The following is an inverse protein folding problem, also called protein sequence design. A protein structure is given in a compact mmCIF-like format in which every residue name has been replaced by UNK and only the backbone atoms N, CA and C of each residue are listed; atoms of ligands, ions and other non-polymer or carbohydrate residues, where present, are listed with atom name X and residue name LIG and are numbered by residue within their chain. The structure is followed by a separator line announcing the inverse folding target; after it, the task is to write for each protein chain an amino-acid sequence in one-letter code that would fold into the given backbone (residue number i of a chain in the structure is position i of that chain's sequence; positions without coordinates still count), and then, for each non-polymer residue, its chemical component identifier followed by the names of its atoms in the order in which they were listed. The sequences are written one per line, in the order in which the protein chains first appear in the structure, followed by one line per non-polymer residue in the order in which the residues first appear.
data_IF_541427714383
#
_entry.id   IF_541427714383
#
_cell.length_a   1.000
_cell.length_b   1.000
_cell.length_c   1.000
_cell.angle_alpha   90.00
_cell.angle_beta   90.00
_cell.angle_gamma   90.00
#
_symmetry.space_group_name_H-M   'P 1'
#
loop_
_entity.id
_entity.type
_entity.pdbx_description
1 polymer ?
#
# COMPACT_ATOMS: atom_id res chain seq x y z
N UNK A 1 -17.54 71.45 7.75
CA UNK A 1 -17.62 69.49 7.67
C UNK A 1 -18.94 68.87 7.08
N UNK A 2 -18.89 68.78 5.79
CA UNK A 2 -19.77 68.49 4.66
C UNK A 2 -20.70 66.95 5.61
N UNK A 3 -22.06 67.48 6.12
CA UNK A 3 -22.77 66.32 6.38
C UNK A 3 -23.21 65.04 5.12
N UNK A 4 -22.18 64.18 5.36
CA UNK A 4 -23.28 62.99 3.90
C UNK A 4 -24.35 62.60 4.09
N UNK A 5 -25.28 63.05 2.83
CA UNK A 5 -26.73 62.64 2.93
C UNK A 5 -27.08 61.08 3.84
N UNK A 6 -28.02 61.02 4.60
CA UNK A 6 -28.90 59.97 5.01
C UNK A 6 -28.71 58.65 4.27
N UNK A 7 -29.05 58.47 3.04
CA UNK A 7 -29.28 57.86 1.87
C UNK A 7 -27.52 57.42 1.83
N UNK A 8 -26.79 58.09 1.70
CA UNK A 8 -25.61 57.58 1.46
C UNK A 8 -24.84 56.99 2.79
N UNK A 9 -25.12 57.12 3.74
CA UNK A 9 -24.85 56.64 5.06
C UNK A 9 -25.27 55.15 5.24
N UNK A 10 -26.55 54.96 5.04
CA UNK A 10 -27.14 53.86 4.52
C UNK A 10 -26.99 53.04 3.27
N UNK A 11 -26.35 53.60 2.76
CA UNK A 11 -25.86 52.65 1.64
C UNK A 11 -24.72 52.21 2.15
N UNK A 12 -23.56 52.88 2.71
CA UNK A 12 -21.87 52.45 3.29
C UNK A 12 -22.69 51.15 4.26
N UNK A 13 -23.82 51.54 5.12
CA UNK A 13 -23.96 50.39 6.05
C UNK A 13 -24.13 49.19 5.44
N UNK A 14 -25.19 49.50 4.23
CA UNK A 14 -25.36 48.16 3.80
C UNK A 14 -24.14 47.47 2.67
N UNK A 15 -23.13 48.34 2.34
CA UNK A 15 -22.13 47.89 1.69
C UNK A 15 -21.23 46.84 3.19
N UNK A 16 -20.82 47.66 3.73
CA UNK A 16 -19.87 46.66 4.90
C UNK A 16 -20.91 45.73 5.73
N UNK A 17 -22.23 45.23 5.82
CA UNK A 17 -22.76 44.16 5.93
C UNK A 17 -22.60 43.15 4.69
N UNK A 18 -22.90 43.43 3.61
CA UNK A 18 -22.60 42.75 2.37
C UNK A 18 -20.73 42.25 2.50
N UNK A 19 -19.82 43.11 2.93
CA UNK A 19 -18.49 42.22 2.68
C UNK A 19 -18.12 41.76 3.40
N UNK A 20 -18.82 42.26 4.98
CA UNK A 20 -18.34 40.72 6.41
C UNK A 20 -19.09 39.97 5.84
N UNK A 21 -20.50 39.26 5.24
CA UNK A 21 -20.89 37.71 5.02
C UNK A 21 -20.48 37.53 3.72
N UNK A 22 -19.43 38.31 3.19
CA UNK A 22 -18.80 37.76 2.17
C UNK A 22 -17.32 37.35 2.20
N UNK A 23 -16.90 37.69 3.42
CA UNK A 23 -15.58 37.69 4.61
C UNK A 23 -15.83 36.32 4.83
N UNK A 24 -17.31 36.51 5.58
CA UNK A 24 -17.07 35.35 6.38
C UNK A 24 -17.41 33.99 5.79
N UNK A 25 -18.39 34.07 4.69
CA UNK A 25 -18.25 32.75 3.74
C UNK A 25 -16.80 32.72 3.01
N UNK A 26 -16.11 33.48 2.45
CA UNK A 26 -15.04 33.41 2.41
C UNK A 26 -13.84 32.28 3.31
N UNK A 27 -14.07 32.47 4.65
CA UNK A 27 -13.16 32.10 6.25
C UNK A 27 -13.45 30.68 5.91
N UNK A 28 -14.98 30.55 5.93
CA UNK A 28 -15.90 28.66 6.16
C UNK A 28 -15.28 28.35 4.17
N UNK A 29 -15.21 28.97 3.82
CA UNK A 29 -14.84 28.02 2.59
C UNK A 29 -13.28 27.23 2.18
N UNK A 30 -12.58 28.49 2.87
CA UNK A 30 -11.12 28.49 3.12
C UNK A 30 -10.73 27.13 4.19
N UNK A 31 -11.59 27.35 5.49
CA UNK A 31 -11.67 26.14 6.58
C UNK A 31 -11.78 24.74 5.83
N UNK A 32 -13.80 24.49 5.31
CA UNK A 32 -13.74 23.48 4.36
C UNK A 32 -12.48 23.28 3.50
N UNK A 33 -12.30 24.00 2.76
CA UNK A 33 -10.82 23.07 1.83
C UNK A 33 -9.88 22.33 2.75
N UNK A 34 -9.25 23.36 3.91
CA UNK A 34 -8.30 22.90 4.82
C UNK A 34 -8.44 21.68 5.26
N UNK A 35 -9.52 21.45 5.92
CA UNK A 35 -10.33 20.39 6.81
C UNK A 35 -10.28 19.12 5.61
N UNK A 36 -10.45 19.15 4.58
CA UNK A 36 -10.92 18.03 3.77
C UNK A 36 -9.51 17.85 3.32
N UNK A 37 -8.56 18.44 3.15
CA UNK A 37 -7.31 18.00 2.37
C UNK A 37 -6.38 17.44 4.02
N UNK A 38 -6.53 17.98 5.42
CA UNK A 38 -5.88 17.24 6.23
C UNK A 38 -6.47 15.83 6.13
N UNK A 39 -7.93 15.74 6.40
CA UNK A 39 -8.79 14.37 6.30
C UNK A 39 -8.28 13.45 5.10
N UNK A 40 -8.38 14.34 3.57
CA UNK A 40 -7.91 12.87 2.87
C UNK A 40 -6.91 12.38 3.06
N UNK A 41 -5.48 13.40 3.64
CA UNK A 41 -4.44 13.10 3.84
C UNK A 41 -3.94 11.44 4.80
N UNK A 42 -4.91 11.57 5.98
CA UNK A 42 -5.25 11.29 7.63
C UNK A 42 -5.51 9.63 6.55
N UNK A 43 -6.53 9.47 5.84
CA UNK A 43 -7.15 8.52 5.07
C UNK A 43 -6.13 7.99 4.32
N UNK A 44 -5.35 8.42 3.79
CA UNK A 44 -4.36 7.61 2.74
C UNK A 44 -3.37 7.07 3.92
N UNK A 45 -2.71 7.82 4.61
CA UNK A 45 -2.12 7.51 5.74
C UNK A 45 -2.32 5.98 6.10
N UNK A 46 -3.85 6.36 7.09
CA UNK A 46 -4.60 4.96 7.35
C UNK A 46 -4.99 3.30 6.41
N UNK A 47 -4.79 3.94 5.24
CA UNK A 47 -5.40 2.93 4.04
C UNK A 47 -4.15 2.09 3.86
N UNK A 48 -3.44 2.86 3.58
CA UNK A 48 -1.91 2.39 3.53
C UNK A 48 -0.95 1.62 4.90
N UNK A 49 -0.93 1.71 5.59
CA UNK A 49 -1.51 0.88 6.70
C UNK A 49 -2.05 0.25 6.87
N UNK A 50 -3.14 0.37 6.59
CA UNK A 50 -3.91 -0.70 6.60
C UNK A 50 -3.61 -1.98 5.43
N UNK A 51 -3.46 -1.80 4.64
CA UNK A 51 -2.55 -2.72 3.27
C UNK A 51 -1.34 -3.26 3.72
N UNK A 52 -0.47 -2.53 4.28
CA UNK A 52 0.74 -2.89 4.96
C UNK A 52 0.49 -3.90 5.62
N UNK A 53 -0.28 -4.13 7.06
CA UNK A 53 -0.82 -4.66 7.83
C UNK A 53 -1.56 -6.21 7.25
N UNK A 54 -2.02 -6.11 6.15
CA UNK A 54 -2.74 -7.24 5.24
C UNK A 54 -2.00 -8.01 4.76
N UNK A 55 -0.82 -7.45 4.27
CA UNK A 55 0.56 -8.14 3.42
C UNK A 55 1.07 -8.89 4.33
N UNK A 56 1.10 -8.17 5.91
CA UNK A 56 2.20 -8.93 6.95
C UNK A 56 1.43 -10.22 7.21
N UNK A 57 -0.05 -9.78 7.69
CA UNK A 57 -0.81 -10.93 8.26
C UNK A 57 -0.88 -12.11 7.28
N UNK A 58 -0.87 -11.82 5.85
CA UNK A 58 -1.20 -12.82 4.76
C UNK A 58 0.04 -13.49 4.60
N UNK A 59 1.70 -12.97 4.86
CA UNK A 59 2.44 -13.54 4.39
C UNK A 59 3.69 -14.17 5.93
N UNK A 60 3.25 -13.70 7.05
CA UNK A 60 3.03 -14.32 8.59
C UNK A 60 2.21 -15.90 8.61
N UNK A 61 0.90 -15.52 7.77
CA UNK A 61 -0.03 -16.87 8.41
C UNK A 61 0.74 -18.00 7.16
N UNK A 62 1.13 -17.28 5.92
CA UNK A 62 1.17 -18.70 4.86
C UNK A 62 2.11 -18.77 5.46
N UNK A 63 3.81 -18.63 5.72
CA UNK A 63 5.19 -19.01 6.62
C UNK A 63 4.38 -20.21 7.87
N UNK A 64 4.14 -19.51 8.44
CA UNK A 64 3.51 -20.76 9.19
C UNK A 64 2.78 -21.60 9.11
N UNK A 65 1.74 -21.59 8.12
CA UNK A 65 1.03 -22.91 7.91
C UNK A 65 2.23 -23.96 6.36
N UNK A 66 3.17 -23.44 5.79
CA UNK A 66 3.98 -23.57 4.83
C UNK A 66 5.28 -25.30 5.63
N UNK A 67 5.44 -23.83 7.09
CA UNK A 67 6.13 -24.33 7.82
C UNK A 67 5.99 -25.48 8.76
N UNK A 68 4.50 -25.61 9.15
CA UNK A 68 4.43 -27.40 9.80
C UNK A 68 3.67 -27.92 8.28
N UNK A 69 3.51 -28.06 7.34
CA UNK A 69 3.65 -28.97 5.78
C UNK A 69 4.52 -29.40 6.05
N UNK A 70 5.77 -28.38 5.77
CA UNK A 70 6.93 -28.76 5.12
C UNK A 70 8.13 -29.52 6.95
N UNK A 71 7.38 -29.44 7.74
CA UNK A 71 7.99 -30.26 9.11
C UNK A 71 8.99 -31.20 8.91
N UNK A 72 10.06 -31.31 9.14
CA UNK A 72 11.00 -33.07 9.28
C UNK A 72 11.24 -33.49 8.19
N UNK A 73 10.73 -32.80 6.75
CA UNK A 73 11.28 -33.32 5.37
C UNK A 73 12.55 -32.58 4.59
N UNK A 74 12.88 -33.53 3.99
CA UNK A 74 14.40 -32.91 3.13
C UNK A 74 14.15 -31.88 2.35
N UNK A 75 14.80 -31.13 2.20
CA UNK A 75 14.76 -29.75 2.05
C UNK A 75 14.10 -29.77 0.50
N UNK A 76 14.73 -30.85 -0.28
CA UNK A 76 14.20 -30.70 -1.88
C UNK A 76 12.35 -31.27 -1.78
N UNK A 77 12.06 -31.87 -1.01
CA UNK A 77 10.54 -31.92 -0.72
C UNK A 77 9.59 -30.60 0.21
N UNK A 78 10.45 -29.78 0.91
CA UNK A 78 10.30 -28.93 1.61
C UNK A 78 9.72 -27.75 0.24
N UNK A 79 10.79 -27.53 -0.68
CA UNK A 79 10.72 -26.70 -2.06
C UNK A 79 9.60 -27.11 -2.88
N UNK A 80 9.44 -28.56 -3.32
CA UNK A 80 8.37 -29.22 -3.96
C UNK A 80 7.18 -28.56 -2.79
N UNK A 81 6.60 -28.83 -2.20
CA UNK A 81 5.54 -28.54 -1.34
C UNK A 81 4.99 -27.45 -1.21
N UNK A 82 6.52 -26.44 -1.16
CA UNK A 82 5.83 -24.83 -0.69
C UNK A 82 5.68 -24.21 -2.27
N UNK A 83 6.33 -24.62 -3.51
CA UNK A 83 6.51 -23.97 -5.17
C UNK A 83 4.85 -24.57 -5.38
N UNK A 84 4.11 -26.28 -4.76
CA UNK A 84 3.06 -25.78 -5.42
C UNK A 84 1.65 -25.25 -4.82
N UNK A 85 2.00 -24.93 -3.40
CA UNK A 85 1.10 -24.19 -2.46
C UNK A 85 1.01 -23.14 -3.10
N UNK A 86 2.04 -21.97 -3.76
CA UNK A 86 2.13 -20.92 -3.69
C UNK A 86 1.63 -20.66 -5.53
N UNK A 87 2.09 -22.12 -6.30
CA UNK A 87 2.14 -21.75 -7.90
C UNK A 87 0.81 -21.06 -8.45
N UNK A 88 -0.57 -21.35 -7.84
CA UNK A 88 -1.36 -20.96 -8.23
C UNK A 88 -2.05 -19.60 -7.53
N UNK A 89 -1.42 -19.39 -6.58
CA UNK A 89 -1.81 -18.44 -5.21
C UNK A 89 -1.76 -17.15 -6.20
N UNK A 90 -3.35 -16.43 -6.65
CA UNK A 90 -3.15 -14.93 -7.01
C UNK A 90 -4.39 -14.00 -5.98
N UNK A 91 -3.74 -12.98 -6.00
CA UNK A 91 -4.98 -12.16 -4.77
C UNK A 91 -4.64 -10.91 -5.79
N UNK A 92 -5.65 -9.75 -4.78
CA UNK A 92 -5.71 -8.58 -5.41
C UNK A 92 -6.94 -8.28 -6.57
N UNK A 93 -7.16 -7.72 -6.80
CA UNK A 93 -8.65 -7.45 -8.39
C UNK A 93 -7.78 -7.70 -9.26
N UNK A 94 -6.91 -6.88 -9.65
CA UNK A 94 -6.30 -7.09 -11.04
C UNK A 94 -5.14 -8.54 -10.92
N UNK A 95 -5.36 -9.22 -9.71
CA UNK A 95 -4.43 -10.42 -9.81
C UNK A 95 -2.89 -10.60 -9.70
N UNK A 96 -2.74 -9.12 -9.15
CA UNK A 96 -1.15 -9.10 -9.26
C UNK A 96 -0.23 -9.72 -7.64
N UNK A 97 -1.38 -9.77 -6.77
CA UNK A 97 -0.75 -10.16 -5.78
C UNK A 97 0.08 -11.70 -6.18
N UNK A 98 0.64 -12.27 -5.39
CA UNK A 98 1.46 -13.53 -5.04
C UNK A 98 2.32 -13.76 -4.43
N UNK A 99 2.60 -14.73 -3.83
CA UNK A 99 4.07 -15.31 -2.69
C UNK A 99 4.73 -15.81 -3.68
N UNK A 100 6.15 -15.42 -3.64
CA UNK A 100 7.30 -15.79 -3.86
C UNK A 100 8.41 -16.51 -2.44
N UNK A 101 9.25 -17.09 -2.93
CA UNK A 101 9.93 -17.98 -1.75
C UNK A 101 11.23 -18.61 -2.38
N UNK A 102 12.32 -17.48 -1.68
CA UNK A 102 13.89 -18.09 -1.93
C UNK A 102 14.90 -18.16 -0.69
N UNK A 103 15.42 -19.40 -0.98
CA UNK A 103 16.61 -19.54 0.17
C UNK A 103 18.12 -18.39 -0.32
N UNK A 104 17.92 -18.05 1.25
CA UNK A 104 19.30 -17.00 0.82
C UNK A 104 18.68 -16.17 -0.45
N UNK A 105 19.28 -16.27 -1.18
CA UNK A 105 19.49 -14.80 -2.39
C UNK A 105 18.80 -15.54 -3.50
N UNK A 106 18.49 -17.35 -3.55
CA UNK A 106 18.25 -17.77 -4.56
C UNK A 106 16.63 -18.15 -4.83
N UNK A 107 15.87 -17.53 -5.97
CA UNK A 107 14.01 -18.32 -5.78
C UNK A 107 14.69 -19.81 -6.06
N UNK A 108 13.38 -20.15 -5.49
CA UNK A 108 13.08 -21.29 -5.22
C UNK A 108 11.96 -21.50 -5.79
N UNK A 109 11.09 -21.01 -4.91
CA UNK A 109 9.50 -20.84 -5.98
C UNK A 109 9.02 -19.64 -6.67
N UNK A 110 8.59 -19.29 -7.83
CA UNK A 110 8.07 -17.96 -8.25
C UNK A 110 7.14 -17.93 -9.35
N UNK A 111 5.71 -17.75 -9.33
CA UNK A 111 4.97 -17.94 -9.74
C UNK A 111 4.92 -17.70 -10.87
N UNK A 112 5.41 -16.61 -11.13
CA UNK A 112 5.41 -15.66 -12.49
C UNK A 112 6.73 -15.00 -12.96
N UNK A 113 7.61 -15.48 -12.67
CA UNK A 113 9.33 -15.16 -13.25
C UNK A 113 10.34 -17.04 -12.61
N UNK A 114 9.37 -18.01 -12.99
CA UNK A 114 10.27 -18.94 -13.64
C UNK A 114 11.69 -19.40 -13.89
N UNK A 115 11.78 -18.32 -14.66
CA UNK A 115 12.87 -18.04 -15.60
C UNK A 115 14.09 -17.57 -14.55
N UNK A 116 13.70 -17.02 -13.59
CA UNK A 116 14.71 -16.40 -12.23
C UNK A 116 15.02 -17.81 -11.43
N UNK A 117 14.05 -18.98 -11.15
CA UNK A 117 14.53 -20.18 -10.18
C UNK A 117 15.89 -20.57 -10.68
N UNK A 118 16.45 -20.82 -9.71
CA UNK A 118 17.71 -21.14 -9.37
C UNK A 118 19.20 -20.40 -9.58
N UNK A 119 18.46 -19.47 -9.85
CA UNK A 119 19.90 -18.38 -10.25
C UNK A 119 19.57 -17.24 -8.82
N UNK A 120 21.21 -17.18 -8.69
CA UNK A 120 21.37 -16.27 -7.30
C UNK A 120 21.14 -14.68 -7.90
N UNK A 121 20.51 -13.83 -7.47
CA UNK A 121 20.18 -12.35 -7.21
C UNK A 121 20.52 -11.45 -6.79
N UNK A 122 21.92 -12.28 -5.35
CA UNK A 122 22.18 -11.30 -4.41
C UNK A 122 23.04 -10.00 -5.14
N UNK A 123 23.57 -9.79 -6.17
CA UNK A 123 23.75 -8.92 -6.78
C UNK A 123 23.13 -7.77 -7.61
N UNK A 124 21.89 -8.59 -7.36
CA UNK A 124 20.83 -7.90 -8.63
C UNK A 124 20.40 -6.49 -7.50
N UNK A 125 20.05 -5.31 -8.83
CA UNK A 125 19.97 -4.42 -8.22
C UNK A 125 18.27 -4.39 -9.14
N UNK A 126 17.13 -3.24 -8.66
CA UNK A 126 16.04 -2.93 -9.15
C UNK A 126 17.15 -1.54 -10.07
N UNK A 127 15.74 -0.97 -10.91
CA UNK A 127 15.88 0.12 -11.79
C UNK A 127 16.01 1.33 -10.70
N UNK A 128 15.67 1.52 -9.44
CA UNK A 128 16.82 2.44 -8.90
C UNK A 128 18.07 1.76 -7.70
N UNK A 129 18.22 1.15 -7.92
CA UNK A 129 19.99 0.20 -7.32
C UNK A 129 19.68 0.24 -6.32
N UNK A 130 18.31 -0.68 -6.11
CA UNK A 130 18.14 -1.27 -4.51
C UNK A 130 18.43 -2.72 -4.57
N UNK A 131 19.23 -3.31 -3.60
CA UNK A 131 19.23 -4.71 -3.85
C UNK A 131 18.39 -5.51 -2.67
N UNK A 132 16.70 -5.57 -3.99
CA UNK A 132 15.34 -5.61 -3.04
C UNK A 132 15.92 -6.95 -2.42
N UNK A 133 16.66 -8.40 -3.13
CA UNK A 133 16.95 -9.83 -2.36
C UNK A 133 17.31 -9.40 -1.03
N UNK A 134 18.34 -8.53 -1.15
CA UNK A 134 19.63 -8.59 0.01
C UNK A 134 18.71 -8.04 1.35
N UNK A 135 17.90 -7.35 0.83
CA UNK A 135 17.22 -6.13 2.09
C UNK A 135 15.75 -7.10 2.52
N UNK A 136 15.03 -7.64 1.54
CA UNK A 136 13.82 -8.63 2.02
C UNK A 136 14.50 -9.84 2.99
N UNK A 137 15.29 -10.17 2.42
CA UNK A 137 16.07 -11.56 3.53
C UNK A 137 16.55 -11.11 4.55
N UNK A 138 17.61 -9.89 4.67
CA UNK A 138 18.00 -9.29 6.02
C UNK A 138 16.76 -8.73 6.77
N UNK A 139 15.55 -8.48 6.10
CA UNK A 139 14.43 -7.90 6.84
C UNK A 139 13.69 -9.65 7.63
N UNK A 140 13.51 -10.57 6.40
CA UNK A 140 12.74 -12.20 6.78
C UNK A 140 13.73 -12.47 8.38
N UNK A 141 15.13 -12.37 8.44
CA UNK A 141 15.90 -12.86 9.68
C UNK A 141 15.73 -11.97 10.95
N UNK A 142 14.84 -11.01 10.67
CA UNK A 142 14.90 -10.02 12.13
C UNK A 142 13.99 -10.69 13.18
N UNK A 143 14.17 -11.35 13.91
CA UNK A 143 12.65 -11.65 15.04
C UNK A 143 12.11 -10.55 15.37
N UNK A 144 10.94 -10.36 15.53
CA UNK A 144 10.25 -8.98 15.84
C UNK A 144 10.02 -7.88 15.01
N UNK A 145 9.95 -8.65 13.49
CA UNK A 145 9.67 -7.69 12.38
C UNK A 145 8.85 -7.05 12.69
N UNK A 146 8.73 -5.52 13.37
CA UNK A 146 7.71 -4.49 13.53
C UNK A 146 7.64 -3.87 12.21
N UNK A 147 6.87 -4.21 11.22
CA UNK A 147 6.53 -3.53 9.97
C UNK A 147 7.87 -3.04 9.35
N UNK A 148 8.64 -4.53 8.97
CA UNK A 148 10.33 -3.59 8.00
C UNK A 148 9.25 -3.84 6.15
N UNK A 149 8.97 -2.72 5.71
CA UNK A 149 8.86 -3.22 4.45
C UNK A 149 9.94 -2.71 3.74
N UNK A 150 9.74 -3.40 2.67
CA UNK A 150 10.90 -3.03 1.55
C UNK A 150 10.81 -2.61 0.08
N UNK A 151 11.06 -1.16 -0.46
CA UNK A 151 10.29 -0.80 -1.47
C UNK A 151 11.16 -0.56 -2.45
N UNK A 152 10.93 -1.57 -3.72
CA UNK A 152 11.80 -1.80 -4.83
C UNK A 152 11.08 -1.92 -6.30
N UNK A 153 11.31 -1.82 -7.30
CA UNK A 153 10.51 -2.04 -8.60
C UNK A 153 10.64 -3.74 -9.29
N UNK A 154 9.76 -3.58 -9.45
CA UNK A 154 9.83 -5.09 -9.98
C UNK A 154 8.33 -5.03 -11.34
N UNK A 155 8.61 -6.78 -11.51
CA UNK A 155 7.96 -7.22 -13.00
C UNK A 155 6.16 -6.96 -12.10
N UNK A 156 5.33 -6.64 -12.63
CA UNK A 156 4.05 -6.55 -12.20
C UNK A 156 3.54 -7.75 -13.40
N UNK A 157 2.28 -8.62 -13.04
CA UNK A 157 1.78 -9.32 -13.91
C UNK A 157 0.47 -8.58 -14.23
N UNK A 158 -0.27 -8.24 -15.14
CA UNK A 158 -1.09 -7.99 -16.16
C UNK A 158 -2.16 -8.62 -15.94
N UNK A 159 -3.65 -8.56 -16.43
CA UNK A 159 -5.21 -9.43 -16.28
C UNK A 159 -4.61 -10.01 -17.63
N UNK A 160 -3.52 -9.46 -18.90
CA UNK A 160 -3.86 -10.23 -19.95
C UNK A 160 -2.75 -10.91 -20.60
N UNK A 161 -1.95 -11.36 -18.78
CA UNK A 161 -0.66 -12.37 -18.88
C UNK A 161 0.39 -11.43 -19.06
N UNK A 162 0.77 -10.69 -19.58
CA UNK A 162 1.88 -10.05 -19.69
C UNK A 162 2.63 -9.55 -18.42
N UNK A 163 3.49 -9.00 -18.98
CA UNK A 163 4.65 -8.12 -17.61
C UNK A 163 4.58 -6.65 -17.68
N UNK A 164 4.50 -6.08 -16.61
CA UNK A 164 5.00 -4.46 -16.65
C UNK A 164 5.96 -4.48 -15.46
N UNK A 165 6.22 -3.23 -15.34
CA UNK A 165 7.27 -2.85 -14.45
C UNK A 165 6.33 -1.93 -13.40
N UNK A 166 6.41 -1.72 -12.13
CA UNK A 166 5.89 -1.17 -11.09
C UNK A 166 6.99 -0.84 -9.75
N UNK A 167 6.64 -0.14 -9.04
CA UNK A 167 7.07 0.20 -7.83
C UNK A 167 6.15 -1.12 -7.23
N UNK A 168 6.63 -1.34 -5.99
CA UNK A 168 6.16 -2.61 -5.23
C UNK A 168 6.73 -2.33 -3.61
N UNK A 169 5.82 -2.27 -2.78
CA UNK A 169 5.99 -2.77 -1.41
C UNK A 169 6.22 -4.15 -1.01
N UNK A 170 7.36 -4.76 -0.17
CA UNK A 170 7.31 -5.96 -0.07
C UNK A 170 7.40 -6.44 1.35
N UNK A 171 7.05 -7.47 1.82
CA UNK A 171 6.93 -7.55 3.34
C UNK A 171 7.38 -9.20 2.80
N UNK A 172 9.02 -9.43 4.07
CA UNK A 172 9.15 -11.16 4.21
C UNK A 172 9.54 -11.72 5.34
N UNK A 173 9.42 -13.22 5.58
CA UNK A 173 9.64 -13.58 7.01
C UNK A 173 9.71 -15.31 6.06
N UNK A 174 10.87 -16.01 7.44
CA UNK A 174 11.55 -16.83 7.34
C UNK A 174 10.63 -17.52 7.52
N UNK A 175 10.43 -18.93 6.53
CA UNK A 175 9.47 -20.05 6.98
C UNK A 175 9.68 -20.62 7.76
N UNK A 176 9.36 -21.06 8.98
CA UNK A 176 9.36 -22.39 10.34
C UNK A 176 9.98 -23.38 9.65
N UNK A 177 10.36 -23.92 10.39
CA UNK A 177 11.39 -25.53 10.24
C UNK A 177 11.90 -25.45 8.75
N UNK A 178 12.43 -24.67 8.16
CA UNK A 178 13.13 -24.57 7.01
C UNK A 178 14.59 -23.83 7.69
N UNK A 179 15.60 -24.20 6.35
CA UNK A 179 16.87 -23.58 6.40
C UNK A 179 17.30 -22.43 6.13
N UNK A 180 17.07 -21.11 6.32
CA UNK A 180 16.96 -20.14 5.54
C UNK A 180 16.01 -20.01 4.05
N UNK A 181 14.82 -20.24 4.07
CA UNK A 181 14.22 -20.34 3.23
C UNK A 181 12.82 -19.66 3.84
N UNK A 182 12.92 -18.14 2.64
CA UNK A 182 11.64 -17.78 3.26
C UNK A 182 10.83 -17.00 2.21
N UNK A 183 9.78 -16.61 2.95
CA UNK A 183 8.68 -16.16 1.62
C UNK A 183 8.70 -14.73 1.75
N UNK A 184 7.89 -14.29 1.09
CA UNK A 184 7.43 -12.97 0.43
C UNK A 184 5.94 -12.53 -0.53
N UNK A 185 5.37 -11.81 0.08
CA UNK A 185 4.66 -11.04 -0.98
C UNK A 185 4.47 -9.52 -0.69
N UNK A 186 3.77 -8.77 -1.68
CA UNK A 186 3.83 -7.64 -1.20
C UNK A 186 2.91 -7.10 -2.77
N UNK A 187 2.50 -5.51 -2.50
CA UNK A 187 1.21 -4.79 -3.40
C UNK A 187 2.15 -3.69 -3.88
N UNK A 188 2.08 -3.96 -5.65
CA UNK A 188 2.50 -2.40 -6.05
C UNK A 188 1.98 -0.92 -5.95
N UNK A 189 2.73 -0.54 -6.09
CA UNK A 189 2.34 1.12 -5.11
C UNK A 189 1.39 1.92 -6.15
N UNK A 190 0.42 1.16 -7.49
CA UNK A 190 0.10 1.90 -8.09
C UNK A 190 -1.35 1.52 -8.18
N UNK A 191 -1.59 0.36 -7.74
CA UNK A 191 -2.70 -1.19 -7.14
C UNK A 191 -3.29 -0.29 -6.03
N UNK A 192 -2.15 0.06 -5.30
CA UNK A 192 -2.33 0.73 -3.94
C UNK A 192 -2.70 1.87 -3.98
N UNK A 193 -2.49 2.65 -4.88
CA UNK A 193 -2.81 4.41 -4.87
C UNK A 193 -4.15 4.03 -5.12
N UNK A 194 -4.68 3.12 -6.15
CA UNK A 194 -5.77 3.07 -7.11
C UNK A 194 -7.12 3.04 -6.17
N UNK A 195 -6.43 2.09 -5.17
CA UNK A 195 -8.01 1.52 -3.51
C UNK A 195 -6.95 2.36 -2.76
N UNK A 196 -6.51 3.39 -2.13
CA UNK A 196 -6.98 4.27 -1.43
C UNK A 196 -7.10 5.43 -2.05
N UNK A 197 -6.99 6.19 -3.47
CA UNK A 197 -8.23 6.59 -4.28
C UNK A 197 -9.61 6.56 -4.05
N UNK A 198 -9.63 5.32 -3.88
CA UNK A 198 -11.43 5.13 -4.83
C UNK A 198 -11.80 5.14 -3.29
N UNK A 199 -11.00 4.70 -2.07
CA UNK A 199 -12.09 4.62 -0.40
C UNK A 199 -11.94 5.25 0.03
N UNK A 200 -11.00 6.50 -0.30
CA UNK A 200 -11.15 8.11 0.53
C UNK A 200 -12.06 8.77 -0.01
N UNK A 201 -12.27 8.69 -1.56
CA UNK A 201 -13.50 9.41 -2.13
C UNK A 201 -15.11 8.70 -1.67
N UNK A 202 -15.05 7.34 -1.29
CA UNK A 202 -15.95 6.94 -0.77
C UNK A 202 -16.49 7.29 0.40
N UNK A 203 -15.19 7.20 1.75
CA UNK A 203 -15.39 7.64 2.71
C UNK A 203 -15.81 9.37 2.80
N UNK A 204 -15.02 10.18 2.33
CA UNK A 204 -15.13 11.25 2.37
C UNK A 204 -16.52 11.97 1.91
N UNK A 205 -17.06 11.28 0.61
CA UNK A 205 -18.19 11.32 0.28
C UNK A 205 -19.65 10.75 1.33
N UNK A 206 -19.58 9.74 1.85
CA UNK A 206 -20.10 9.66 2.86
C UNK A 206 -20.40 10.42 4.16
N UNK A 207 -18.73 11.18 4.36
CA UNK A 207 -19.00 11.86 5.42
C UNK A 207 -20.05 13.37 5.47
N UNK A 208 -19.41 13.69 4.12
CA UNK A 208 -20.13 15.03 3.26
C UNK A 208 -21.95 14.85 3.45
N UNK A 209 -22.24 13.34 2.88
CA UNK A 209 -23.91 13.11 3.21
C UNK A 209 -24.31 13.50 4.75
N UNK A 210 -23.51 12.71 5.51
CA UNK A 210 -23.95 12.79 7.13
C UNK A 210 -24.17 14.03 7.48
N UNK A 211 -23.21 14.97 7.03
CA UNK A 211 -23.39 16.54 7.85
C UNK A 211 -24.21 17.57 6.78
N UNK A 212 -24.50 17.08 5.75
CA UNK A 212 -25.40 17.77 5.09
C UNK A 212 -27.05 17.22 5.46
N UNK A 213 -26.82 16.24 5.94
CA UNK A 213 -28.21 15.45 6.77
C UNK A 213 -28.82 15.96 8.07
N UNK A 214 -27.46 16.73 8.73
CA UNK A 214 -27.75 16.83 10.19
C UNK A 214 -27.55 18.56 10.25
N UNK A 215 -27.94 19.23 9.31
CA UNK A 215 -28.22 20.41 8.96
C UNK A 215 -29.39 20.70 8.63
#
# INVERSE_FOLDING_TARGET
MQYLSMKFKVFVLVCSVFIGIIAILMIVMLHERKMTKETGSQIHVLLKQEVEQKIKLATDSMAASLGELVKGLPEDEQIKIIDNAIDKFRFEEDKSGYFFVYKEHTPVAHPTRKDLIGKSLYDTKDDNGIYYVRELFETAKTQNNEGKFVYFVFSKPKPDGSLGIADKIGYAVIIPNTENIWISTGVYIDTLQEYVDNNSINIISKFKSIIAKSL
#
